data_IF_506595262400
#
_entry.id   IF_506595262400
#
_cell.length_a   1.000
_cell.length_b   1.000
_cell.length_c   1.000
_cell.angle_alpha   90.00
_cell.angle_beta   90.00
_cell.angle_gamma   90.00
#
_symmetry.space_group_name_H-M   'P 1'
#
loop_
_entity.id
_entity.type
_entity.pdbx_description
1 polymer ?
#
# COMPACT_ATOMS: atom_id res chain seq x y z
N UNK A 1 4.92 -3.59 29.34
CA UNK A 1 3.61 -4.33 28.50
C UNK A 1 4.64 -3.61 27.05
N UNK A 2 5.13 -4.76 26.45
CA UNK A 2 5.57 -4.62 24.90
C UNK A 2 5.18 -5.70 24.29
N UNK A 3 4.20 -7.15 24.90
CA UNK A 3 3.26 -7.85 23.85
C UNK A 3 2.81 -7.38 22.78
N UNK A 4 2.41 -6.31 22.66
CA UNK A 4 1.22 -6.45 21.23
C UNK A 4 2.25 -5.85 20.34
N UNK A 5 3.72 -5.38 20.08
CA UNK A 5 4.34 -5.07 18.72
C UNK A 5 4.63 -6.60 18.61
N UNK A 6 4.46 -7.71 18.55
CA UNK A 6 4.73 -9.03 18.21
C UNK A 6 3.42 -9.17 17.77
N UNK A 7 2.45 -9.14 18.22
CA UNK A 7 1.26 -9.67 17.60
C UNK A 7 0.51 -8.50 16.41
N UNK A 8 1.05 -7.71 16.35
CA UNK A 8 0.95 -6.53 15.09
C UNK A 8 1.13 -7.35 14.14
N UNK A 9 3.07 -7.69 13.93
CA UNK A 9 3.83 -8.15 12.95
C UNK A 9 3.65 -9.38 12.75
N UNK A 10 3.44 -10.03 13.41
CA UNK A 10 3.40 -11.33 12.84
C UNK A 10 1.82 -11.59 12.92
N UNK A 11 0.61 -10.96 12.94
CA UNK A 11 -0.78 -11.59 12.89
C UNK A 11 -1.34 -10.45 11.81
N UNK A 12 -1.26 -9.16 11.66
CA UNK A 12 -1.84 -8.26 11.05
C UNK A 12 -1.28 -7.82 9.75
N UNK A 13 0.40 -8.04 10.41
CA UNK A 13 0.65 -7.04 8.69
C UNK A 13 0.46 -8.95 7.60
N UNK A 14 0.82 -9.93 7.58
CA UNK A 14 0.28 -10.40 6.52
C UNK A 14 -0.85 -10.38 5.93
N UNK A 15 -1.73 -10.66 6.77
CA UNK A 15 -3.11 -10.28 6.33
C UNK A 15 -2.93 -8.54 5.33
N UNK A 16 -2.84 -7.80 5.65
CA UNK A 16 -2.11 -6.88 4.90
C UNK A 16 -1.47 -6.44 4.24
N UNK A 17 -0.65 -7.31 3.58
CA UNK A 17 0.16 -7.22 2.81
C UNK A 17 -0.60 -8.10 1.95
N UNK A 18 -0.84 -9.16 2.52
CA UNK A 18 -1.71 -9.74 1.15
C UNK A 18 -2.89 -9.58 0.56
N UNK A 19 -3.30 -8.14 1.14
CA UNK A 19 -5.02 -7.39 0.89
C UNK A 19 -4.49 -6.46 0.52
N UNK A 20 -2.86 -5.86 -0.20
CA UNK A 20 -2.24 -4.97 -0.88
C UNK A 20 -2.23 -3.73 -0.48
N UNK A 21 -2.69 -4.14 1.32
CA UNK A 21 -2.68 -2.72 1.78
C UNK A 21 -1.50 -2.17 2.34
N UNK A 22 -0.81 -3.34 2.92
CA UNK A 22 0.69 -2.35 3.28
C UNK A 22 1.43 -3.13 2.79
N UNK A 23 3.10 -2.25 2.47
CA UNK A 23 4.08 -2.87 1.53
C UNK A 23 5.23 -2.46 2.85
N UNK A 24 6.02 -3.89 2.77
CA UNK A 24 7.56 -3.69 3.97
C UNK A 24 8.52 -2.94 2.36
N UNK A 25 9.14 -1.84 3.18
CA UNK A 25 10.35 -0.91 2.21
C UNK A 25 11.67 -1.39 3.70
N UNK A 26 12.95 -0.95 3.00
CA UNK A 26 14.40 -1.27 3.82
C UNK A 26 13.53 0.13 4.77
N UNK A 27 12.71 0.90 4.17
CA UNK A 27 13.17 2.58 5.54
C UNK A 27 11.54 2.54 6.45
N UNK A 28 10.90 0.93 6.06
CA UNK A 28 9.81 0.73 7.30
C UNK A 28 8.76 0.40 6.41
N UNK A 29 7.10 0.21 7.31
CA UNK A 29 6.44 0.20 6.16
C UNK A 29 5.65 1.21 5.60
N UNK A 30 5.10 0.79 4.15
CA UNK A 30 4.38 2.54 3.93
C UNK A 30 2.44 1.40 3.20
N UNK A 31 1.95 2.43 3.60
CA UNK A 31 0.15 2.07 3.40
C UNK A 31 0.06 2.46 1.49
N UNK A 32 -0.38 1.26 0.96
CA UNK A 32 -0.60 1.43 -0.33
C UNK A 32 -2.18 2.75 -0.67
N UNK A 33 -1.91 2.96 -1.72
CA UNK A 33 -3.15 3.96 -2.39
C UNK A 33 -4.47 3.34 -1.72
N UNK A 34 -4.38 2.28 -2.16
CA UNK A 34 -5.46 1.53 -2.13
C UNK A 34 -5.79 1.34 -0.69
N UNK A 35 -5.53 1.29 0.50
CA UNK A 35 -5.86 1.12 1.76
C UNK A 35 -6.40 2.98 1.80
N UNK A 36 -5.81 3.62 1.49
CA UNK A 36 -6.61 5.31 1.66
C UNK A 36 -7.17 5.29 1.21
N UNK A 37 -8.11 5.28 -0.32
CA UNK A 37 -8.88 4.76 -0.85
C UNK A 37 -10.43 4.08 -0.40
N UNK A 38 -9.44 2.63 0.36
CA UNK A 38 -10.44 2.03 1.08
C UNK A 38 -11.33 2.77 2.51
N UNK A 39 -10.45 3.46 2.98
CA UNK A 39 -10.91 4.15 4.20
C UNK A 39 -11.68 5.52 4.05
N UNK A 40 -11.44 5.79 2.69
CA UNK A 40 -11.77 7.06 2.43
C UNK A 40 -10.76 8.17 2.94
N UNK A 41 -10.04 7.66 2.92
CA UNK A 41 -8.57 8.94 3.14
C UNK A 41 -7.86 9.47 2.09
N UNK A 42 -7.20 10.81 2.40
CA UNK A 42 -6.21 11.46 1.78
C UNK A 42 -5.30 10.93 1.88
N UNK A 43 -4.21 10.06 0.63
CA UNK A 43 -3.06 9.72 0.77
C UNK A 43 -2.51 11.23 1.36
N UNK A 44 -1.30 11.48 1.78
CA UNK A 44 -0.24 11.95 2.51
C UNK A 44 0.64 12.16 1.00
N UNK A 45 0.74 13.52 0.97
CA UNK A 45 1.27 14.53 -0.78
C UNK A 45 2.61 13.42 -1.14
N UNK A 46 3.43 13.25 0.40
CA UNK A 46 4.96 12.71 -0.25
C UNK A 46 4.81 10.85 -0.19
N UNK A 47 3.14 10.52 -0.65
CA UNK A 47 3.29 9.08 -0.49
C UNK A 47 4.21 8.59 -2.23
N UNK A 48 5.45 8.16 -1.63
CA UNK A 48 6.24 7.48 -2.68
C UNK A 48 5.58 6.09 -3.04
N UNK A 49 3.99 6.05 -3.69
CA UNK A 49 3.62 5.09 -4.96
C UNK A 49 4.32 5.09 -5.92
N UNK A 50 5.39 4.27 -6.21
CA UNK A 50 6.03 4.04 -7.22
C UNK A 50 5.11 4.07 -8.71
N UNK A 51 4.93 4.61 -9.28
CA UNK A 51 4.10 4.66 -10.46
C UNK A 51 4.71 3.61 -11.35
N UNK A 52 4.81 2.14 -10.95
CA UNK A 52 5.15 1.05 -11.78
C UNK A 52 3.32 0.78 -12.27
N UNK A 53 3.63 0.81 -13.76
CA UNK A 53 2.94 0.44 -14.49
C UNK A 53 1.26 0.86 -14.26
N UNK A 54 0.17 1.52 -14.92
CA UNK A 54 -0.68 1.76 -15.56
C UNK A 54 0.10 1.31 -16.91
N UNK A 55 0.38 0.19 -17.59
CA UNK A 55 -0.32 0.03 -19.25
C UNK A 55 -1.62 -0.23 -19.20
N UNK A 56 -2.18 0.90 -19.05
CA UNK A 56 -3.52 1.43 -19.33
C UNK A 56 -3.58 2.41 -20.61
N UNK A 57 -2.77 3.11 -21.03
CA UNK A 57 -2.16 4.18 -22.41
C UNK A 57 -1.70 3.14 -23.78
N UNK A 58 -1.97 2.00 -23.59
CA UNK A 58 -1.96 1.12 -25.38
C UNK A 58 -3.01 1.40 -25.63
N UNK A 59 -4.06 1.94 -26.50
CA UNK A 59 -4.85 1.45 -26.81
C UNK A 59 -6.20 2.75 -27.32
N UNK A 60 -6.16 4.21 -26.87
CA UNK A 60 -6.41 5.04 -27.65
C UNK A 60 -5.55 5.71 -28.46
N UNK A 61 -5.01 5.03 -29.24
CA UNK A 61 -4.34 4.92 -30.78
C UNK A 61 -4.85 4.76 -31.67
N UNK A 62 -5.80 3.90 -31.63
CA UNK A 62 -7.08 3.98 -32.83
C UNK A 62 -8.02 4.30 -32.42
N UNK A 63 -8.39 5.54 -32.67
CA UNK A 63 -9.52 6.51 -33.45
C UNK A 63 -8.99 7.35 -34.20
#
# INVERSE_FOLDING_TARGET
IGEERDTIEDVIEPYLIQQGYLMRTPRGRIATANVYKHFGLHAPENHIEQKVSSPTQEQELFK
#
